data_IF_950361017817
#
_entry.id   IF_950361017817
#
_cell.length_a   1.000
_cell.length_b   1.000
_cell.length_c   1.000
_cell.angle_alpha   90.00
_cell.angle_beta   90.00
_cell.angle_gamma   90.00
#
_symmetry.space_group_name_H-M   'P 1'
#
loop_
_entity.id
_entity.type
_entity.pdbx_description
1 polymer ?
#
# COMPACT_ATOMS: atom_id res chain seq x y z
N UNK A 1 1.08 20.60 -27.35
CA UNK A 1 2.58 21.20 -26.63
C UNK A 1 2.80 19.90 -25.73
N UNK A 2 3.92 20.14 -25.09
CA UNK A 2 4.77 18.78 -24.31
C UNK A 2 5.12 19.39 -22.87
N UNK A 3 4.97 18.24 -22.13
CA UNK A 3 5.97 18.55 -20.85
C UNK A 3 6.57 17.03 -20.44
N UNK A 4 7.60 17.12 -19.90
CA UNK A 4 8.94 15.92 -19.35
C UNK A 4 8.55 15.76 -18.20
N UNK A 5 8.49 14.33 -17.94
CA UNK A 5 8.08 14.23 -16.14
C UNK A 5 9.15 13.47 -15.44
N UNK A 6 9.89 13.30 -14.25
CA UNK A 6 10.03 12.68 -13.62
C UNK A 6 8.95 11.31 -13.22
N UNK A 7 9.32 10.12 -12.98
CA UNK A 7 8.13 9.52 -11.95
C UNK A 7 7.84 9.91 -10.94
N UNK A 8 6.65 9.75 -11.05
CA UNK A 8 5.89 10.42 -9.24
C UNK A 8 4.85 9.47 -9.06
N UNK A 9 4.32 9.34 -8.30
CA UNK A 9 2.79 8.79 -7.78
C UNK A 9 2.15 9.71 -7.57
N UNK A 10 2.58 10.96 -6.83
CA UNK A 10 1.79 11.74 -6.38
C UNK A 10 1.10 12.49 -7.89
N UNK A 11 2.02 12.60 -8.52
CA UNK A 11 1.19 12.64 -10.08
C UNK A 11 -0.15 11.64 -10.63
N UNK A 12 0.09 10.87 -10.48
CA UNK A 12 -0.88 9.46 -10.43
C UNK A 12 -2.07 9.79 -9.71
N UNK A 13 -1.89 9.67 -8.26
CA UNK A 13 -2.81 10.14 -7.54
C UNK A 13 -3.59 11.06 -8.35
N UNK A 14 -3.33 12.02 -8.68
CA UNK A 14 -4.19 13.44 -8.96
C UNK A 14 -4.55 13.59 -10.79
N UNK A 15 -4.02 12.22 -11.53
CA UNK A 15 -4.48 11.56 -12.54
C UNK A 15 -3.91 12.92 -13.56
N UNK A 16 -2.85 13.28 -13.38
CA UNK A 16 -2.19 14.42 -13.76
C UNK A 16 -2.22 14.47 -15.14
N UNK A 17 -1.36 13.32 -15.67
CA UNK A 17 -1.45 13.05 -17.39
C UNK A 17 -2.67 12.97 -17.76
N UNK A 18 -3.90 12.42 -17.83
CA UNK A 18 -5.03 12.54 -18.18
C UNK A 18 -5.98 13.96 -18.03
N UNK A 19 -5.62 15.17 -17.19
CA UNK A 19 -5.95 16.15 -17.18
C UNK A 19 -4.91 17.05 -18.28
N UNK A 20 -3.40 16.85 -18.23
CA UNK A 20 -2.92 17.68 -19.00
C UNK A 20 -3.44 17.07 -20.57
N UNK A 21 -3.06 15.73 -21.30
CA UNK A 21 -3.78 15.72 -22.11
C UNK A 21 -5.19 16.09 -22.64
N UNK A 22 -6.13 16.31 -21.55
CA UNK A 22 -7.53 17.10 -21.88
C UNK A 22 -7.44 18.33 -22.01
N UNK A 23 -6.19 18.92 -21.65
CA UNK A 23 -5.99 20.43 -22.14
C UNK A 23 -5.00 20.63 -22.99
N UNK A 24 -4.69 19.34 -24.29
CA UNK A 24 -3.76 19.57 -25.11
C UNK A 24 -2.60 19.13 -24.81
N UNK A 25 -2.17 18.98 -23.93
CA UNK A 25 -0.52 18.98 -23.45
C UNK A 25 0.07 17.10 -23.03
N UNK A 26 0.60 16.94 -23.79
CA UNK A 26 1.71 15.57 -23.79
C UNK A 26 2.60 15.55 -22.42
N UNK A 27 2.12 14.99 -21.72
CA UNK A 27 3.04 14.39 -20.73
C UNK A 27 4.27 13.22 -21.08
N UNK A 28 5.22 13.36 -21.04
CA UNK A 28 6.30 12.26 -21.37
C UNK A 28 7.04 11.83 -20.32
N UNK A 29 7.24 10.19 -19.93
CA UNK A 29 7.29 9.87 -18.92
C UNK A 29 9.07 9.96 -18.85
N UNK A 30 10.02 9.90 -18.11
CA UNK A 30 11.65 9.78 -18.48
C UNK A 30 12.12 9.02 -17.76
N UNK A 31 11.10 8.60 -16.81
CA UNK A 31 11.91 7.22 -16.07
C UNK A 31 11.91 5.95 -16.92
N UNK A 32 12.49 4.85 -17.62
CA UNK A 32 12.50 3.82 -18.14
C UNK A 32 11.54 2.78 -17.92
N UNK A 33 11.19 2.80 -16.73
CA UNK A 33 10.02 1.47 -16.62
C UNK A 33 8.44 2.06 -16.81
N UNK A 34 8.08 3.40 -16.11
CA UNK A 34 7.23 4.73 -16.71
C UNK A 34 7.22 4.62 -17.91
N UNK A 35 8.38 4.68 -19.32
CA UNK A 35 8.11 5.32 -20.49
C UNK A 35 7.27 4.12 -20.60
N UNK A 36 8.26 3.09 -20.68
CA UNK A 36 7.82 1.66 -21.17
C UNK A 36 6.32 1.39 -20.80
N UNK A 37 5.67 1.64 -20.19
CA UNK A 37 4.58 1.71 -19.50
C UNK A 37 3.41 2.77 -20.41
N UNK A 38 4.03 3.86 -20.36
CA UNK A 38 3.52 5.16 -21.23
C UNK A 38 3.19 4.64 -22.30
N UNK A 39 4.36 4.03 -23.58
CA UNK A 39 4.60 3.89 -24.57
C UNK A 39 3.84 2.57 -24.91
N UNK A 40 3.51 1.75 -23.81
CA UNK A 40 2.69 0.22 -23.94
C UNK A 40 1.54 0.32 -23.72
N UNK A 41 1.06 1.67 -23.45
CA UNK A 41 -0.72 2.46 -23.12
C UNK A 41 -1.60 1.16 -21.47
N UNK A 42 -0.06 0.94 -20.60
CA UNK A 42 -0.31 -0.02 -19.26
C UNK A 42 -0.26 0.62 -18.37
N UNK A 43 -0.53 -0.49 -17.49
CA UNK A 43 -0.74 -0.18 -15.52
C UNK A 43 0.57 -0.49 -14.90
N UNK A 44 1.07 0.59 -14.31
CA UNK A 44 2.54 0.30 -13.72
C UNK A 44 1.84 -0.84 -12.07
N UNK A 45 2.92 -2.16 -12.28
CA UNK A 45 2.43 -3.24 -11.44
C UNK A 45 2.96 -3.11 -10.09
N UNK A 46 4.03 -2.13 -9.91
CA UNK A 46 5.27 -2.39 -8.78
C UNK A 46 5.50 -1.31 -8.24
N UNK A 47 5.68 -0.64 -7.45
CA UNK A 47 5.99 1.16 -6.46
C UNK A 47 7.41 1.52 -7.45
N UNK A 48 8.34 0.27 -7.05
CA UNK A 48 9.66 0.97 -7.77
C UNK A 48 10.17 0.13 -8.78
N UNK A 49 9.78 -0.82 -9.27
CA UNK A 49 9.96 -1.29 -10.64
C UNK A 49 8.36 -1.20 -11.47
N UNK A 50 7.96 -0.28 -11.86
CA UNK A 50 6.68 -0.30 -13.08
C UNK A 50 6.27 -1.21 -13.71
N UNK A 51 7.10 -1.74 -14.42
CA UNK A 51 7.50 -2.64 -15.71
C UNK A 51 7.57 -4.03 -15.38
N UNK A 52 7.69 -4.20 -14.14
CA UNK A 52 8.67 -5.89 -13.62
C UNK A 52 7.89 -6.63 -14.22
N UNK A 53 6.36 -6.57 -14.91
CA UNK A 53 5.61 -7.83 -16.00
C UNK A 53 5.59 -7.57 -17.00
N UNK A 54 6.52 -6.74 -17.66
CA UNK A 54 6.80 -6.70 -19.04
C UNK A 54 8.35 -7.23 -19.30
N UNK A 55 8.71 -8.44 -19.78
CA UNK A 55 9.52 -8.82 -20.38
C UNK A 55 10.42 -8.27 -21.65
N UNK A 56 11.73 -8.56 -21.91
CA UNK A 56 12.49 -7.44 -22.76
C UNK A 56 11.74 -7.60 -24.13
N UNK A 57 11.55 -8.96 -24.73
CA UNK A 57 10.83 -8.72 -26.28
C UNK A 57 9.91 -8.35 -26.35
N UNK A 58 9.07 -8.04 -25.34
CA UNK A 58 7.52 -7.11 -25.64
C UNK A 58 8.37 -5.85 -25.61
N UNK A 59 8.87 -4.79 -24.31
CA UNK A 59 9.50 -4.01 -24.30
C UNK A 59 10.33 -3.35 -25.76
N UNK A 60 10.75 -4.34 -26.81
CA UNK A 60 11.50 -4.44 -27.50
C UNK A 60 10.03 -4.11 -28.88
N UNK A 61 9.23 -4.61 -28.81
CA UNK A 61 8.36 -3.94 -29.79
C UNK A 61 7.50 -3.39 -29.51
N UNK A 62 7.55 -2.86 -27.91
CA UNK A 62 6.86 -1.55 -27.72
C UNK A 62 7.60 -0.25 -28.46
N UNK A 63 8.89 -0.25 -28.16
CA UNK A 63 10.34 1.10 -28.76
C UNK A 63 9.95 0.86 -30.50
N UNK A 64 9.74 -0.49 -31.12
CA UNK A 64 9.74 -0.73 -32.53
C UNK A 64 8.86 0.40 -32.99
N UNK A 65 7.25 -0.34 -32.31
CA UNK A 65 6.23 0.34 -32.80
C UNK A 65 6.28 1.69 -32.32
N UNK A 66 6.39 2.24 -31.37
CA UNK A 66 6.18 3.73 -30.82
C UNK A 66 7.22 4.54 -30.79
N UNK A 67 8.66 4.37 -31.46
CA UNK A 67 9.32 5.52 -31.70
C UNK A 67 9.88 4.87 -33.03
N UNK A 68 9.44 4.19 -33.91
CA UNK A 68 9.43 4.09 -35.32
C UNK A 68 11.06 3.01 -35.41
N UNK A 69 11.54 2.31 -34.41
CA UNK A 69 12.83 1.50 -34.91
C UNK A 69 12.53 0.09 -35.50
N UNK A 70 12.74 -0.03 -36.61
CA UNK A 70 12.18 -0.88 -37.18
C UNK A 70 13.26 -1.90 -37.19
N UNK A 71 14.45 -1.85 -36.69
CA UNK A 71 16.01 -2.60 -36.31
C UNK A 71 16.14 -2.62 -35.50
N UNK A 72 15.70 -2.22 -34.52
CA UNK A 72 16.22 -2.46 -32.99
C UNK A 72 16.75 -3.52 -32.48
N UNK A 73 17.84 -4.10 -32.16
CA UNK A 73 18.35 -5.02 -31.14
C UNK A 73 17.49 -5.91 -30.18
N UNK A 74 17.47 -6.70 -30.08
CA UNK A 74 16.82 -7.18 -28.55
C UNK A 74 17.93 -7.64 -27.14
N UNK A 75 19.13 -6.93 -27.27
CA UNK A 75 20.36 -7.13 -26.56
C UNK A 75 19.48 -5.59 -25.54
N UNK A 76 19.64 -6.26 -23.99
CA UNK A 76 19.62 -4.86 -22.95
C UNK A 76 20.46 -3.52 -23.33
N UNK A 77 21.52 -3.78 -23.82
CA UNK A 77 22.17 -2.44 -24.68
C UNK A 77 21.44 -1.51 -25.59
N UNK A 78 20.69 -2.55 -26.39
CA UNK A 78 20.16 -1.73 -27.83
C UNK A 78 18.47 -1.28 -27.46
N UNK A 79 18.17 -1.81 -26.02
CA UNK A 79 16.80 -1.31 -25.44
C UNK A 79 17.44 0.48 -24.87
N UNK A 80 18.73 0.17 -24.18
CA UNK A 80 18.77 0.96 -23.19
C UNK A 80 19.06 2.17 -23.83
N UNK A 81 19.91 2.10 -25.40
CA UNK A 81 20.03 3.25 -26.34
C UNK A 81 18.76 3.72 -26.92
N UNK A 82 18.13 2.65 -27.51
CA UNK A 82 17.24 3.31 -27.97
C UNK A 82 16.45 4.24 -26.73
N UNK A 83 16.33 4.13 -25.80
CA UNK A 83 15.39 5.20 -25.05
C UNK A 83 16.38 6.31 -24.69
N UNK A 84 17.41 6.12 -24.50
CA UNK A 84 18.57 7.71 -24.42
C UNK A 84 18.48 8.21 -25.56
N UNK A 85 18.15 7.66 -26.56
CA UNK A 85 18.51 8.42 -27.80
C UNK A 85 17.17 9.54 -27.86
N UNK A 86 16.03 8.58 -27.53
CA UNK A 86 14.32 8.78 -27.60
C UNK A 86 14.32 10.18 -26.33
N UNK A 87 14.88 10.14 -25.44
CA UNK A 87 14.33 11.07 -24.61
C UNK A 87 15.31 11.90 -24.04
N UNK A 88 16.49 11.73 -24.93
CA UNK A 88 17.66 12.73 -24.86
C UNK A 88 16.79 14.10 -26.24
N UNK A 89 16.58 13.50 -27.61
CA UNK A 89 15.37 14.63 -27.94
C UNK A 89 14.67 15.60 -26.92
N UNK A 90 13.69 14.97 -26.19
CA UNK A 90 12.54 15.71 -25.43
C UNK A 90 13.66 16.27 -24.64
N UNK A 91 14.67 16.15 -23.50
CA UNK A 91 15.35 16.91 -22.98
C UNK A 91 15.81 18.02 -23.41
N UNK A 92 16.23 18.02 -24.49
CA UNK A 92 16.51 19.28 -25.07
C UNK A 92 15.75 19.75 -26.16
N UNK A 93 14.49 20.16 -26.30
CA UNK A 93 13.50 20.38 -26.94
C UNK A 93 12.37 20.99 -26.30
N UNK A 94 12.17 19.98 -24.63
CA UNK A 94 10.76 20.54 -24.04
C UNK A 94 11.06 21.47 -22.82
N UNK A 95 10.57 22.63 -22.97
CA UNK A 95 10.54 23.64 -22.12
C UNK A 95 9.96 23.50 -20.37
N UNK A 96 9.39 22.82 -20.36
CA UNK A 96 8.54 22.01 -19.12
C UNK A 96 8.85 21.06 -18.53
N UNK A 97 9.09 20.92 -17.14
CA UNK A 97 9.07 19.74 -16.37
C UNK A 97 8.29 19.43 -15.05
N UNK A 98 8.07 18.45 -14.78
CA UNK A 98 7.30 18.33 -13.86
C UNK A 98 8.38 16.73 -13.07
N UNK A 99 8.57 17.36 -11.80
CA UNK A 99 8.90 16.26 -10.85
C UNK A 99 7.91 15.80 -9.30
N UNK A 100 8.65 15.04 -8.69
CA UNK A 100 8.15 14.67 -7.47
C UNK A 100 8.77 14.53 -6.67
N UNK A 101 8.61 14.56 -5.47
CA UNK A 101 9.66 14.58 -4.37
C UNK A 101 9.83 13.13 -3.50
N UNK A 102 11.09 12.88 -3.45
CA UNK A 102 11.52 11.65 -1.87
C UNK A 102 11.23 12.43 -0.82
N UNK A 103 11.61 13.46 -0.69
CA UNK A 103 11.65 14.48 0.28
C UNK A 103 11.64 15.68 0.49
N UNK A 104 11.28 16.65 1.22
CA UNK A 104 11.25 18.15 1.39
C UNK A 104 12.09 18.51 2.26
N UNK A 105 12.46 19.54 2.49
CA UNK A 105 13.41 19.47 3.75
C UNK A 105 12.97 21.11 4.05
N UNK A 106 12.18 21.09 5.64
CA UNK A 106 11.42 22.35 6.09
C UNK A 106 13.00 23.69 6.71
N UNK A 107 13.80 22.94 6.83
CA UNK A 107 15.01 23.63 7.09
C UNK A 107 15.68 24.31 5.93
N UNK A 108 16.01 24.13 4.76
CA UNK A 108 16.94 24.60 3.88
C UNK A 108 15.53 25.11 2.59
N UNK A 109 14.05 24.67 2.44
CA UNK A 109 13.45 24.88 1.35
C UNK A 109 13.82 23.96 0.50
N UNK A 110 14.91 22.88 0.76
CA UNK A 110 15.33 21.68 -0.41
C UNK A 110 14.16 20.85 -0.68
N UNK A 111 14.22 20.79 -2.02
CA UNK A 111 13.65 19.44 -2.67
C UNK A 111 14.57 18.34 -3.04
N UNK A 112 13.98 17.06 -2.91
CA UNK A 112 15.13 15.92 -3.10
C UNK A 112 14.35 14.92 -3.88
N UNK A 113 14.91 14.17 -4.54
CA UNK A 113 14.65 12.83 -5.57
C UNK A 113 16.09 12.21 -5.10
N UNK A 114 15.99 10.78 -5.38
CA UNK A 114 16.36 9.84 -5.42
C UNK A 114 16.30 8.59 -6.60
N UNK A 115 17.14 8.64 -7.56
CA UNK A 115 17.37 7.93 -8.88
C UNK A 115 18.37 7.06 -9.15
N UNK A 116 17.91 5.91 -10.03
CA UNK A 116 18.68 4.90 -10.78
C UNK A 116 19.71 5.30 -11.83
N UNK A 117 18.83 5.90 -12.78
CA UNK A 117 19.44 6.57 -14.26
C UNK A 117 19.68 8.00 -14.29
N UNK A 118 19.52 8.66 -13.74
CA UNK A 118 19.99 10.09 -13.85
C UNK A 118 19.11 10.46 -15.07
N UNK A 119 18.33 10.71 -15.24
CA UNK A 119 17.10 11.26 -16.19
C UNK A 119 16.10 12.23 -15.35
N UNK A 120 15.79 12.05 -13.91
CA UNK A 120 15.34 12.92 -13.13
C UNK A 120 16.62 14.31 -12.90
N UNK A 121 17.43 14.12 -12.96
CA UNK A 121 18.60 15.82 -13.24
C UNK A 121 18.37 16.20 -14.20
N UNK A 122 18.40 15.22 -15.65
CA UNK A 122 18.01 16.01 -16.95
C UNK A 122 16.73 17.08 -16.62
N UNK A 123 15.86 15.96 -16.62
CA UNK A 123 14.24 16.73 -16.27
C UNK A 123 14.77 18.02 -15.33
N UNK A 124 15.25 18.06 -13.82
CA UNK A 124 15.87 19.10 -13.22
C UNK A 124 16.48 20.29 -13.80
N UNK A 125 17.25 20.40 -14.61
CA UNK A 125 18.02 21.14 -14.86
C UNK A 125 18.26 21.73 -16.54
N UNK A 126 17.67 21.04 -17.22
CA UNK A 126 17.66 21.60 -18.82
C UNK A 126 16.49 21.99 -19.08
N UNK A 127 14.91 21.73 -18.34
CA UNK A 127 13.80 22.83 -19.06
C UNK A 127 14.02 23.81 -18.03
N UNK A 128 13.19 24.86 -18.55
CA UNK A 128 13.35 26.71 -18.51
C UNK A 128 12.58 26.41 -17.25
N UNK A 129 11.23 25.78 -17.06
CA UNK A 129 10.51 25.56 -15.97
C UNK A 129 10.49 24.54 -15.52
N UNK A 130 10.06 24.23 -14.03
CA UNK A 130 10.23 23.32 -12.63
C UNK A 130 8.93 23.31 -12.47
N UNK A 131 7.78 22.28 -11.82
CA UNK A 131 6.80 22.27 -11.06
C UNK A 131 7.35 20.67 -10.47
N UNK A 132 7.78 21.11 -9.03
CA UNK A 132 7.47 19.91 -7.92
C UNK A 132 5.92 19.77 -7.63
N UNK A 133 5.71 18.76 -7.64
CA UNK A 133 4.47 18.59 -6.78
C UNK A 133 4.75 17.25 -6.16
N UNK A 134 4.41 17.03 -4.44
CA UNK A 134 4.61 16.60 -3.36
C UNK A 134 3.58 16.35 -2.25
N UNK A 135 3.39 15.36 -2.06
CA UNK A 135 2.45 15.10 -0.27
C UNK A 135 3.63 16.06 1.16
N UNK A 136 2.19 16.50 1.65
CA UNK A 136 2.85 17.35 3.10
C UNK A 136 3.77 15.90 3.73
N UNK A 137 3.47 14.59 3.29
CA UNK A 137 3.77 13.68 3.87
C UNK A 137 5.59 13.05 3.43
N UNK A 138 5.59 14.33 2.72
CA UNK A 138 7.25 13.96 2.20
C UNK A 138 8.32 14.82 3.09
N UNK A 139 7.99 15.82 3.90
CA UNK A 139 8.54 17.11 4.61
C UNK A 139 8.99 16.03 5.66
N UNK A 140 10.54 16.60 5.94
CA UNK A 140 11.67 16.34 6.84
C UNK A 140 12.28 17.43 7.56
N UNK A 141 12.60 17.34 8.73
CA UNK A 141 12.66 18.85 9.50
C UNK A 141 13.95 19.36 9.18
N UNK A 142 15.10 18.50 9.05
CA UNK A 142 16.40 19.13 9.15
C UNK A 142 17.23 18.62 7.84
N UNK A 143 18.04 19.15 7.31
CA UNK A 143 18.90 18.66 6.18
C UNK A 143 19.62 17.63 6.46
N UNK A 144 20.07 17.31 8.17
CA UNK A 144 21.18 16.07 8.54
C UNK A 144 20.02 14.46 8.89
N UNK A 145 18.58 15.06 8.59
CA UNK A 145 17.57 13.94 8.72
C UNK A 145 17.55 13.00 7.40
N UNK A 146 17.84 14.03 6.26
CA UNK A 146 17.84 12.74 4.94
C UNK A 146 18.71 12.11 4.97
N UNK A 147 20.34 12.25 5.25
CA UNK A 147 21.07 11.16 5.33
C UNK A 147 20.63 10.14 5.90
N UNK A 148 19.72 9.51 6.52
CA UNK A 148 19.35 8.45 7.19
C UNK A 148 18.04 7.67 5.99
N UNK A 149 18.13 8.42 5.77
CA UNK A 149 17.16 8.14 4.35
C UNK A 149 17.62 8.04 3.31
N UNK A 150 18.48 8.62 2.79
CA UNK A 150 19.56 8.00 1.87
C UNK A 150 20.13 6.58 1.57
N UNK A 151 20.39 6.29 3.11
CA UNK A 151 20.96 5.12 3.70
C UNK A 151 19.85 4.06 3.34
N UNK A 152 18.64 4.23 4.31
CA UNK A 152 17.63 3.24 4.28
C UNK A 152 17.01 2.96 3.14
N UNK A 153 16.61 4.12 2.21
CA UNK A 153 15.59 3.49 1.20
C UNK A 153 16.12 2.94 0.23
N UNK A 154 17.18 2.72 -0.39
CA UNK A 154 17.92 2.19 -1.44
C UNK A 154 18.31 0.72 -0.88
N UNK A 155 18.75 0.59 0.60
CA UNK A 155 18.57 -0.56 1.66
C UNK A 155 17.62 -1.51 1.60
N UNK A 156 16.60 -0.91 1.64
CA UNK A 156 15.15 -1.78 2.11
C UNK A 156 14.39 -1.79 0.46
N UNK A 157 14.67 -0.90 -0.68
CA UNK A 157 14.24 -1.32 -1.69
C UNK A 157 14.97 -2.28 -2.82
N UNK A 158 16.06 -2.14 -3.04
CA UNK A 158 16.40 -2.84 -4.03
C UNK A 158 17.96 -3.84 -3.67
N UNK A 159 18.29 -3.38 -2.32
CA UNK A 159 19.55 -3.97 -1.60
C UNK A 159 20.41 -2.90 -1.70
N UNK A 160 20.78 -2.03 -2.60
CA UNK A 160 21.82 -1.16 -3.03
C UNK A 160 22.60 -0.47 -1.47
N UNK A 161 23.41 -0.14 -1.51
CA UNK A 161 24.32 0.61 -0.27
C UNK A 161 23.55 2.56 -0.11
N UNK A 162 23.76 2.73 -1.43
CA UNK A 162 22.64 4.09 -1.53
C UNK A 162 22.31 4.03 -3.12
N UNK A 163 21.65 5.10 -3.77
CA UNK A 163 20.95 5.45 -4.91
C UNK A 163 22.11 5.98 -5.93
N UNK A 164 22.74 5.78 -6.72
CA UNK A 164 23.36 6.00 -7.92
C UNK A 164 23.14 7.43 -7.72
N UNK A 165 22.01 8.15 -7.97
CA UNK A 165 22.16 9.90 -8.09
C UNK A 165 21.37 10.05 -6.84
N UNK A 166 21.25 11.41 -6.32
CA UNK A 166 20.51 11.93 -5.26
C UNK A 166 20.75 13.45 -5.55
N UNK A 167 19.68 14.02 -6.14
CA UNK A 167 19.43 15.33 -6.06
C UNK A 167 19.03 15.88 -5.68
N UNK A 168 19.16 17.31 -4.72
CA UNK A 168 18.66 18.09 -4.13
C UNK A 168 19.30 19.54 -4.94
N UNK A 169 17.89 20.28 -4.34
CA UNK A 169 18.10 21.96 -5.07
C UNK A 169 17.12 22.48 -4.38
N UNK A 170 17.05 23.84 -4.33
CA UNK A 170 16.73 25.12 -3.69
C UNK A 170 16.23 26.06 -4.82
N UNK A 171 15.22 26.66 -4.75
CA UNK A 171 15.03 27.82 -5.91
C UNK A 171 15.34 27.57 -7.04
N UNK A 172 15.98 28.78 -7.55
CA UNK A 172 16.20 29.35 -8.99
C UNK A 172 17.68 29.82 -8.97
N UNK A 173 18.66 29.95 -10.00
CA UNK A 173 20.01 30.06 -10.02
C UNK A 173 20.56 30.75 -11.36
N UNK A 174 20.94 31.71 -10.98
CA UNK A 174 21.19 32.71 -12.42
C UNK A 174 21.64 31.07 -13.18
N UNK A 175 21.85 30.97 -14.73
CA UNK A 175 22.56 30.17 -15.43
C UNK A 175 22.76 28.74 -15.06
N UNK A 176 21.95 28.03 -14.26
CA UNK A 176 21.86 26.66 -13.52
C UNK A 176 20.52 26.49 -13.39
N UNK A 177 20.00 25.83 -14.06
CA UNK A 177 18.83 25.20 -14.38
C UNK A 177 17.21 26.28 -14.51
N UNK A 178 16.24 25.95 -14.07
CA UNK A 178 15.15 26.43 -14.53
C UNK A 178 15.13 27.74 -13.89
N UNK A 179 14.40 28.94 -15.17
CA UNK A 179 14.11 29.67 -14.48
C UNK A 179 12.65 29.97 -14.33
N UNK A 180 11.86 29.03 -13.75
CA UNK A 180 10.70 29.26 -13.44
C UNK A 180 10.69 28.14 -12.43
N UNK A 181 10.43 28.54 -10.94
CA UNK A 181 10.52 26.82 -10.05
C UNK A 181 9.00 26.93 -9.35
N UNK A 182 8.14 26.15 -9.36
CA UNK A 182 6.90 26.19 -8.55
C UNK A 182 6.85 24.70 -7.46
N UNK A 183 6.47 24.76 -6.49
CA UNK A 183 6.52 23.50 -5.70
C UNK A 183 4.65 23.95 -5.31
N UNK A 184 4.58 22.61 -5.12
CA UNK A 184 2.98 22.46 -5.07
C UNK A 184 2.70 21.16 -3.96
N UNK A 185 1.81 21.77 -2.82
CA UNK A 185 2.35 20.73 -1.75
C UNK A 185 0.83 20.63 -1.31
N UNK A 186 0.46 19.56 -1.72
CA UNK A 186 -0.64 18.83 -1.26
C UNK A 186 -0.67 17.89 -0.31
N UNK A 187 -2.19 18.30 -0.02
CA UNK A 187 -2.85 17.56 1.46
C UNK A 187 -3.20 16.41 1.11
N UNK A 188 -4.50 16.51 0.18
CA UNK A 188 -4.89 15.07 -0.71
C UNK A 188 -5.51 14.22 0.33
N UNK A 189 -6.16 14.59 1.40
CA UNK A 189 -6.64 13.89 2.77
C UNK A 189 -5.84 13.41 3.85
N UNK A 190 -4.20 13.71 3.88
CA UNK A 190 -3.06 13.34 4.19
C UNK A 190 -3.66 13.80 5.66
N UNK A 191 -3.70 15.16 5.47
CA UNK A 191 -4.11 15.66 7.15
C UNK A 191 -5.33 14.66 8.28
N UNK A 192 -6.40 14.51 7.40
CA UNK A 192 -7.59 13.39 7.85
C UNK A 192 -6.75 12.03 8.44
N UNK A 193 -5.64 11.82 7.53
CA UNK A 193 -4.65 10.47 8.21
C UNK A 193 -4.44 10.77 9.01
N UNK A 194 -3.34 11.90 9.08
CA UNK A 194 -2.19 11.95 10.30
C UNK A 194 -3.18 12.40 11.51
N UNK A 195 -4.28 12.87 11.32
CA UNK A 195 -5.46 12.88 12.63
C UNK A 195 -5.84 11.56 13.59
N UNK A 196 -5.94 10.52 12.53
CA UNK A 196 -6.03 9.42 12.86
C UNK A 196 -4.96 8.37 13.62
N UNK A 197 -5.56 8.35 14.86
CA UNK A 197 -4.27 7.39 15.76
C UNK A 197 -3.60 6.17 15.39
N UNK A 198 -4.24 5.34 14.84
CA UNK A 198 -3.84 4.17 14.89
C UNK A 198 -3.49 4.03 12.82
N UNK A 199 -3.76 5.28 12.31
CA UNK A 199 -3.75 5.51 10.47
C UNK A 199 -2.72 6.35 10.59
N UNK A 200 -1.96 6.97 10.84
CA UNK A 200 -1.04 8.47 10.61
C UNK A 200 0.27 7.82 10.48
N UNK A 201 0.70 5.87 10.49
CA UNK A 201 1.86 5.30 10.30
C UNK A 201 2.35 5.44 9.02
N UNK A 202 1.05 5.26 8.60
CA UNK A 202 1.11 5.14 7.26
C UNK A 202 1.75 6.01 6.54
N UNK A 203 1.28 7.33 6.76
CA UNK A 203 2.03 8.48 6.19
C UNK A 203 4.00 8.43 6.43
N UNK A 204 4.11 7.71 7.44
CA UNK A 204 5.91 7.53 6.81
C UNK A 204 6.22 6.71 6.03
N UNK A 205 5.54 6.08 5.16
CA UNK A 205 5.68 5.26 4.31
C UNK A 205 7.21 6.25 3.16
N UNK A 206 8.35 5.75 3.19
CA UNK A 206 9.19 5.97 2.22
C UNK A 206 9.09 5.14 0.69
N UNK A 207 7.94 4.63 0.09
CA UNK A 207 7.77 3.42 -0.63
C UNK A 207 8.82 2.91 -1.27
N UNK A 208 10.07 2.34 -0.24
CA UNK A 208 11.05 1.61 -0.86
C UNK A 208 10.26 0.35 -1.54
N UNK A 209 9.14 -0.50 -1.58
CA UNK A 209 8.41 -1.57 -1.74
C UNK A 209 8.64 -3.11 -1.11
N UNK A 210 9.56 -2.55 -0.30
CA UNK A 210 9.93 -3.83 0.93
C UNK A 210 8.89 -4.91 1.47
N UNK A 211 7.55 -3.88 1.72
CA UNK A 211 6.20 -4.81 2.13
C UNK A 211 5.84 -5.31 0.84
N UNK A 212 5.80 -5.17 -0.46
CA UNK A 212 4.77 -5.84 -2.11
C UNK A 212 6.13 -7.23 -1.72
N UNK A 213 7.34 -6.99 -1.98
CA UNK A 213 8.22 -8.05 -1.93
C UNK A 213 8.04 -8.95 -0.94
N UNK A 214 7.88 -8.66 0.06
CA UNK A 214 7.42 -9.98 1.38
C UNK A 214 5.93 -10.36 1.51
N UNK A 215 4.86 -9.90 0.34
CA UNK A 215 3.98 -10.07 0.82
C UNK A 215 3.57 -11.37 0.00
N UNK A 216 2.96 -12.55 0.65
CA UNK A 216 2.30 -13.59 -0.17
C UNK A 216 1.29 -13.36 -1.24
N UNK A 217 0.20 -12.56 -0.43
CA UNK A 217 -1.11 -12.21 -1.72
C UNK A 217 -0.24 -10.79 -2.86
N UNK A 218 -0.02 -10.35 -2.56
CA UNK A 218 0.84 -9.24 -3.82
C UNK A 218 1.81 -10.28 -5.00
N UNK A 219 2.61 -11.05 -4.55
CA UNK A 219 3.40 -12.06 -4.89
C UNK A 219 2.37 -13.37 -6.24
N UNK A 220 0.96 -13.30 -5.64
CA UNK A 220 0.63 -14.13 -6.74
C UNK A 220 -0.63 -13.59 -7.20
N UNK A 221 -0.67 -12.42 -6.70
CA UNK A 221 -1.68 -11.59 -7.90
C UNK A 221 -1.09 -10.60 -8.19
N UNK A 222 0.04 -10.48 -8.32
CA UNK A 222 0.52 -9.16 -8.67
C UNK A 222 0.16 -7.68 -7.72
N UNK A 223 0.38 -6.64 -9.02
CA UNK A 223 -0.28 -5.11 -7.91
C UNK A 223 -1.76 -5.02 -9.37
N UNK A 224 -1.76 -5.05 -10.26
CA UNK A 224 -3.10 -4.25 -10.70
C UNK A 224 -4.20 -5.38 -9.85
N UNK A 225 -4.42 -6.40 -9.59
CA UNK A 225 -5.61 -6.79 -8.43
C UNK A 225 -5.85 -5.81 -7.41
N UNK A 226 -4.81 -4.87 -7.05
CA UNK A 226 -5.21 -3.65 -5.93
C UNK A 226 -6.33 -2.63 -6.54
N UNK A 227 -6.74 -2.33 -7.73
CA UNK A 227 -7.41 -1.46 -8.94
C UNK A 227 -6.93 -0.20 -8.29
N UNK A 228 -5.48 0.29 -7.81
CA UNK A 228 -5.10 1.64 -7.68
C UNK A 228 -3.29 1.60 -7.96
N UNK A 229 -3.24 3.06 -8.03
CA UNK A 229 -1.83 3.59 -8.30
C UNK A 229 -1.03 2.97 -7.07
N UNK A 230 -1.66 2.62 -5.77
CA UNK A 230 -0.75 1.90 -4.60
C UNK A 230 -1.08 0.59 -4.74
N UNK A 231 -0.14 -0.28 -5.10
CA UNK A 231 -0.31 -1.91 -5.24
C UNK A 231 -0.26 -2.46 -3.18
N UNK A 232 -0.11 -3.65 -3.31
CA UNK A 232 0.44 -4.34 -2.13
C UNK A 232 0.08 -4.33 -0.72
N UNK A 233 1.07 -4.28 0.23
CA UNK A 233 0.34 -4.43 1.64
C UNK A 233 0.04 -2.65 1.87
N UNK A 234 0.77 -1.85 1.30
CA UNK A 234 1.43 -0.87 1.91
C UNK A 234 -0.10 0.18 0.95
N UNK A 235 -0.38 -0.20 -0.61
CA UNK A 235 -1.68 0.48 -1.18
C UNK A 235 -3.09 -0.23 -0.54
N UNK A 236 -3.40 -1.05 0.08
CA UNK A 236 -4.63 -1.91 0.70
C UNK A 236 -4.60 -1.05 2.28
N UNK A 237 -3.51 -0.39 2.73
CA UNK A 237 -3.25 0.73 3.78
C UNK A 237 -4.10 1.92 3.51
N UNK A 238 -3.16 2.92 2.25
CA UNK A 238 -2.79 3.64 2.19
C UNK A 238 -4.33 4.38 1.10
N UNK A 239 -4.23 3.70 0.31
CA UNK A 239 -5.28 4.02 -0.79
C UNK A 239 -6.69 4.09 -0.37
N UNK A 240 -7.12 3.54 0.64
CA UNK A 240 -8.62 3.55 1.35
C UNK A 240 -8.46 4.96 2.15
N UNK A 241 -7.40 5.05 2.94
CA UNK A 241 -6.96 6.11 3.01
C UNK A 241 -7.29 7.97 2.91
N UNK A 242 -6.45 8.06 2.35
CA UNK A 242 -6.67 8.72 0.79
C UNK A 242 -8.00 9.26 0.26
N UNK A 243 -8.53 8.27 -0.06
CA UNK A 243 -9.99 7.75 -0.79
C UNK A 243 -11.02 7.96 0.11
N UNK A 244 -10.74 7.76 1.96
CA UNK A 244 -12.33 8.14 2.94
C UNK A 244 -12.84 6.70 2.32
N UNK A 245 -12.30 5.52 2.05
CA UNK A 245 -13.10 4.36 1.68
C UNK A 245 -14.18 4.30 0.51
N UNK A 246 -13.99 5.32 -0.21
CA UNK A 246 -15.08 5.31 -0.96
C UNK A 246 -13.95 4.63 -2.62
N UNK A 247 -14.90 3.10 -2.79
CA UNK A 247 -14.87 2.30 -4.12
C UNK A 247 -13.25 1.25 -3.18
N UNK A 248 -13.03 2.04 -2.20
CA UNK A 248 -11.50 1.24 -1.74
C UNK A 248 -11.45 -0.26 -0.60
N UNK A 249 -13.03 -0.60 -0.04
CA UNK A 249 -13.66 -0.74 1.14
C UNK A 249 -12.94 -2.50 0.63
N UNK A 250 -12.80 -3.23 -0.41
CA UNK A 250 -12.20 -4.72 -0.08
C UNK A 250 -10.49 -4.60 0.11
N UNK A 251 -10.13 -3.68 -0.26
CA UNK A 251 -8.52 -3.74 -0.24
C UNK A 251 -7.87 -3.83 1.20
N UNK A 252 -8.67 -3.62 2.39
CA UNK A 252 -8.53 -4.11 3.85
C UNK A 252 -8.54 -5.64 3.98
N UNK A 253 -9.12 -6.66 3.18
CA UNK A 253 -9.58 -7.47 3.19
C UNK A 253 -7.99 -8.35 2.18
N UNK A 254 -7.21 -7.66 1.30
CA UNK A 254 -6.45 -8.52 0.54
C UNK A 254 -5.31 -8.31 1.28
N UNK A 255 -5.44 -9.45 2.29
CA UNK A 255 -4.52 -9.47 3.53
C UNK A 255 -4.70 -10.66 4.20
N UNK A 256 -3.74 -11.64 4.47
CA UNK A 256 -3.56 -12.36 5.21
C UNK A 256 -3.40 -12.60 6.66
N UNK A 257 -2.99 -11.21 7.50
CA UNK A 257 -2.37 -10.84 8.36
C UNK A 257 -1.23 -11.45 8.78
N UNK A 258 -0.53 -11.88 8.12
CA UNK A 258 0.63 -12.80 8.54
C UNK A 258 1.41 -11.90 9.08
N UNK A 259 1.84 -10.66 9.15
CA UNK A 259 2.31 -9.68 9.86
C UNK A 259 4.60 -9.35 9.41
N UNK A 260 4.52 -10.20 8.02
CA UNK A 260 5.81 -10.61 6.94
C UNK A 260 6.29 -8.69 6.86
N UNK A 261 4.92 -7.88 6.19
CA UNK A 261 5.54 -6.45 5.64
C UNK A 261 5.84 -5.67 6.70
N UNK A 262 5.23 -6.04 8.31
CA UNK A 262 5.88 -4.93 9.30
C UNK A 262 7.18 -5.65 9.75
N UNK A 263 7.54 -6.78 9.68
CA UNK A 263 8.87 -7.40 9.60
C UNK A 263 9.99 -6.34 9.02
N UNK A 264 9.99 -6.27 7.68
CA UNK A 264 10.56 -5.91 6.77
C UNK A 264 10.18 -4.66 6.55
N UNK A 265 9.15 -3.90 7.13
CA UNK A 265 9.23 -2.05 6.83
C UNK A 265 10.43 -1.66 7.79
N UNK A 266 11.65 -0.19 7.49
CA UNK A 266 12.16 0.03 7.62
C UNK A 266 11.62 1.24 8.90
N UNK A 267 11.02 1.02 8.33
CA UNK A 267 9.67 3.07 9.43
C UNK A 267 8.78 2.39 10.37
N UNK A 268 9.12 1.26 10.15
CA UNK A 268 7.77 0.23 11.66
C UNK A 268 6.07 0.72 11.44
N UNK A 269 6.54 0.81 9.80
CA UNK A 269 4.66 0.77 10.05
C UNK A 269 3.95 -0.48 10.34
N UNK A 270 3.37 -0.68 11.00
CA UNK A 270 2.36 -2.52 11.36
C UNK A 270 1.08 -2.11 10.84
N UNK A 271 1.26 -2.54 9.36
CA UNK A 271 0.56 -3.08 8.30
C UNK A 271 -0.70 -3.94 8.68
N UNK A 272 -0.71 -4.96 9.41
CA UNK A 272 -1.81 -5.74 9.59
C UNK A 272 -2.35 -4.96 10.78
N UNK A 273 -2.16 -4.51 12.01
CA UNK A 273 -2.77 -3.16 12.58
C UNK A 273 -3.76 -2.01 12.09
N UNK A 274 -3.16 -1.36 11.10
CA UNK A 274 -3.71 -0.31 10.17
C UNK A 274 -4.95 -1.33 9.29
N UNK A 275 -5.19 -2.66 8.91
CA UNK A 275 -5.47 -3.01 7.89
C UNK A 275 -6.87 -3.42 9.31
N UNK A 276 -6.34 -3.86 10.12
CA UNK A 276 -7.49 -4.50 11.66
C UNK A 276 -8.40 -2.99 11.40
N UNK A 277 -7.62 -2.05 11.41
CA UNK A 277 -8.54 -0.67 11.86
C UNK A 277 -9.36 -0.02 10.56
N UNK A 278 -8.94 -0.30 9.52
CA UNK A 278 -9.74 -0.10 7.91
C UNK A 278 -10.40 -1.14 7.80
N UNK A 279 -10.55 -1.89 8.27
CA UNK A 279 -12.11 -3.23 8.98
C UNK A 279 -12.66 -2.88 9.26
N UNK A 280 -12.30 -2.12 10.49
CA UNK A 280 -13.21 -2.12 11.39
C UNK A 280 -14.04 -0.48 11.25
N UNK A 281 -13.55 -0.11 10.34
CA UNK A 281 -14.21 1.75 9.87
C UNK A 281 -14.99 0.84 8.57
N UNK A 282 -15.10 -0.18 7.95
CA UNK A 282 -15.74 -0.44 7.26
C UNK A 282 -17.02 -0.82 7.30
N UNK A 283 -16.87 -1.34 8.46
CA UNK A 283 -17.54 -2.36 9.16
C UNK A 283 -18.91 -1.40 9.48
N UNK A 284 -18.20 -0.48 10.32
CA UNK A 284 -18.93 0.52 10.99
C UNK A 284 -19.42 1.70 9.97
N UNK A 285 -18.81 2.16 8.85
CA UNK A 285 -19.51 2.78 8.00
C UNK A 285 -20.88 1.75 7.31
N UNK A 286 -20.27 0.82 7.09
CA UNK A 286 -21.85 -0.16 6.87
C UNK A 286 -22.90 -0.17 7.38
N UNK A 287 -22.54 -0.48 9.19
CA UNK A 287 -23.62 -1.05 10.06
C UNK A 287 -23.88 0.54 10.59
N UNK A 288 -23.93 1.61 10.41
CA UNK A 288 -24.33 2.95 10.46
C UNK A 288 -25.87 3.30 9.63
N UNK A 289 -26.66 2.85 10.38
CA UNK A 289 -28.31 2.78 9.88
C UNK A 289 -29.11 1.37 10.35
N UNK A 290 -29.96 1.19 9.77
CA UNK A 290 -30.67 -0.22 9.84
C UNK A 290 -29.64 -1.24 10.16
N UNK A 291 -28.60 -1.24 9.99
CA UNK A 291 -27.33 -2.44 10.17
C UNK A 291 -26.68 -2.67 10.93
N UNK A 292 -27.29 -1.68 12.60
CA UNK A 292 -27.67 -2.43 13.85
C UNK A 292 -28.36 -3.02 13.86
N UNK A 293 -29.11 -3.38 13.46
CA UNK A 293 -30.06 -4.66 13.64
C UNK A 293 -30.49 -5.66 13.45
N UNK A 294 -28.65 -5.93 12.11
CA UNK A 294 -28.21 -6.95 11.76
C UNK A 294 -28.18 -8.00 12.71
N UNK A 295 -29.25 -9.22 12.82
CA UNK A 295 -28.97 -10.11 13.48
C UNK A 295 -27.40 -10.75 13.99
N UNK A 296 -26.37 -10.77 12.69
CA UNK A 296 -24.92 -10.99 13.47
C UNK A 296 -24.35 -9.90 14.12
N UNK A 297 -24.74 -8.22 14.00
CA UNK A 297 -23.93 -7.72 14.60
C UNK A 297 -24.32 -7.32 15.82
N UNK A 298 -25.47 -8.06 16.30
CA UNK A 298 -26.46 -8.42 17.61
C UNK A 298 -25.58 -9.70 18.02
N UNK A 299 -25.88 -10.63 17.08
CA UNK A 299 -24.78 -11.66 17.79
C UNK A 299 -23.42 -11.36 18.52
N UNK A 300 -22.85 -10.94 17.46
CA UNK A 300 -21.61 -10.48 18.38
C UNK A 300 -21.44 -9.75 18.77
N UNK A 301 -22.54 -8.35 19.25
CA UNK A 301 -22.02 -7.59 20.66
C UNK A 301 -22.66 -8.44 21.53
N UNK A 302 -23.61 -9.63 22.07
CA UNK A 302 -23.85 -10.44 22.88
C UNK A 302 -22.25 -11.31 23.30
N UNK A 303 -21.73 -11.89 21.63
CA UNK A 303 -20.90 -12.81 22.36
C UNK A 303 -19.39 -11.80 22.94
N UNK A 304 -19.17 -10.60 22.53
CA UNK A 304 -17.51 -9.64 22.99
C UNK A 304 -18.59 -9.35 24.72
N UNK A 305 -19.93 -9.36 24.63
CA UNK A 305 -19.88 -8.86 26.17
C UNK A 305 -19.79 -10.28 27.26
N UNK A 306 -20.27 -11.37 26.66
CA UNK A 306 -19.85 -12.50 27.38
C UNK A 306 -18.05 -12.88 27.31
N UNK A 307 -17.42 -12.53 26.35
CA UNK A 307 -15.83 -12.87 26.34
C UNK A 307 -15.22 -11.72 27.42
N UNK A 308 -16.27 -10.36 27.44
CA UNK A 308 -15.32 -9.51 28.46
C UNK A 308 -14.90 -9.61 29.95
N UNK A 309 -16.06 -10.74 30.08
CA UNK A 309 -16.00 -11.11 31.52
C UNK A 309 -15.68 -12.45 32.04
N UNK A 310 -14.87 -12.91 32.78
CA UNK A 310 -14.62 -14.15 32.85
C UNK A 310 -16.07 -14.77 33.63
N UNK A 311 -16.64 -14.25 34.74
CA UNK A 311 -18.02 -14.88 35.09
C UNK A 311 -19.16 -15.31 34.10
N UNK A 312 -19.06 -13.98 32.82
CA UNK A 312 -19.77 -13.57 31.84
C UNK A 312 -20.06 -15.22 30.89
N UNK A 313 -18.53 -15.27 30.95
CA UNK A 313 -17.96 -16.61 30.24
C UNK A 313 -18.60 -18.01 30.80
N UNK A 314 -18.03 -18.12 31.99
CA UNK A 314 -18.31 -19.50 33.20
C UNK A 314 -19.95 -19.52 32.65
N UNK A 315 -20.57 -18.81 33.19
CA UNK A 315 -22.20 -18.59 33.20
C UNK A 315 -22.45 -19.19 31.37
N UNK A 316 -21.97 -18.66 30.57
CA UNK A 316 -22.31 -18.72 29.17
C UNK A 316 -21.80 -20.16 28.75
N UNK A 317 -20.84 -20.82 29.20
CA UNK A 317 -20.72 -22.46 28.98
C UNK A 317 -21.70 -23.17 29.41
N UNK A 318 -21.65 -22.99 31.04
CA UNK A 318 -23.04 -23.81 31.88
C UNK A 318 -24.28 -23.91 31.12
N UNK A 319 -24.73 -22.33 30.88
CA UNK A 319 -25.54 -21.98 30.48
C UNK A 319 -25.88 -23.38 28.92
N UNK A 320 -24.97 -22.89 27.63
CA UNK A 320 -24.61 -23.60 26.51
C UNK A 320 -24.77 -25.08 26.97
N UNK A 321 -24.13 -25.75 27.91
CA UNK A 321 -23.68 -26.96 27.86
C UNK A 321 -25.44 -27.54 28.60
N UNK A 322 -26.57 -26.57 28.88
CA UNK A 322 -27.52 -27.41 29.65
C UNK A 322 -28.31 -27.52 28.39
N UNK A 323 -28.27 -25.85 27.24
CA UNK A 323 -28.75 -25.93 26.35
C UNK A 323 -29.17 -26.56 24.83
N UNK A 324 -27.44 -27.58 24.91
CA UNK A 324 -27.15 -28.53 23.69
C UNK A 324 -28.00 -29.55 24.18
N UNK A 325 -28.28 -30.53 25.56
CA UNK A 325 -28.83 -31.42 25.39
C UNK A 325 -29.80 -31.89 24.72
N UNK A 326 -30.91 -31.15 24.18
CA UNK A 326 -32.04 -31.79 23.12
C UNK A 326 -31.22 -31.70 22.06
N UNK A 327 -30.54 -31.27 21.45
CA UNK A 327 -29.61 -31.63 20.32
C UNK A 327 -29.05 -32.60 20.39
N UNK A 328 -28.46 -32.88 21.01
CA UNK A 328 -26.81 -34.28 21.51
C UNK A 328 -28.22 -35.32 21.13
N UNK A 329 -27.29 -36.41 19.93
CA UNK A 329 -28.03 -37.58 19.91
C UNK A 329 -27.29 -38.65 20.97
N UNK A 330 -27.51 -39.91 20.83
CA UNK A 330 -27.03 -40.63 21.93
C UNK A 330 -25.73 -41.10 21.69
N UNK A 331 -25.13 -40.93 20.87
CA UNK A 331 -23.85 -41.55 20.34
C UNK A 331 -22.88 -40.15 20.89
N UNK A 332 -23.52 -39.07 21.62
CA UNK A 332 -22.87 -37.43 22.35
C UNK A 332 -22.58 -36.67 21.22
N UNK A 333 -22.93 -36.83 20.00
CA UNK A 333 -23.28 -35.77 18.82
C UNK A 333 -23.91 -34.74 18.39
N UNK A 334 -23.92 -33.61 17.72
CA UNK A 334 -24.92 -33.17 17.32
C UNK A 334 -24.84 -32.78 15.33
N UNK A 335 -25.87 -33.77 15.08
CA UNK A 335 -26.16 -34.12 13.62
C UNK A 335 -26.62 -33.03 13.22
N UNK A 336 -27.54 -31.99 13.75
CA UNK A 336 -28.54 -31.10 12.87
C UNK A 336 -28.72 -29.43 14.33
N UNK A 337 -28.76 -28.86 13.06
CA UNK A 337 -28.82 -26.99 13.78
C UNK A 337 -29.89 -26.60 13.47
N UNK A 338 -30.54 -25.90 13.90
CA UNK A 338 -31.93 -24.75 13.16
C UNK A 338 -30.94 -23.56 12.51
N UNK A 339 -31.98 -23.37 11.37
CA UNK A 339 -31.37 -22.04 10.70
C UNK A 339 -29.99 -22.23 10.19
N UNK A 340 -29.16 -20.94 9.80
CA UNK A 340 -28.43 -20.85 9.36
C UNK A 340 -27.11 -21.44 10.00
N UNK A 341 -27.22 -22.21 10.98
CA UNK A 341 -26.40 -23.06 11.99
C UNK A 341 -26.32 -24.26 10.85
N UNK A 342 -27.46 -24.69 10.70
CA UNK A 342 -27.76 -25.84 9.75
C UNK A 342 -27.23 -26.41 8.66
N UNK A 343 -25.98 -24.86 8.03
CA UNK A 343 -24.66 -24.74 7.11
C UNK A 343 -23.42 -25.90 7.89
N UNK A 344 -23.39 -25.79 8.25
CA UNK A 344 -22.32 -26.45 9.36
C UNK A 344 -22.38 -28.04 9.44
N UNK A 345 -23.39 -28.04 9.93
CA UNK A 345 -23.72 -29.64 10.33
C UNK A 345 -24.54 -30.68 9.05
N UNK A 346 -24.07 -29.67 7.93
CA UNK A 346 -24.33 -30.10 6.90
C UNK A 346 -23.02 -30.98 6.07
N UNK A 347 -21.93 -30.74 6.72
CA UNK A 347 -20.91 -30.99 6.63
C UNK A 347 -19.77 -31.36 7.55
N UNK A 348 -20.38 -31.41 8.98
CA UNK A 348 -19.23 -31.97 9.64
C UNK A 348 -20.26 -32.00 11.34
N UNK A 349 -20.15 -33.28 11.97
CA UNK A 349 -21.35 -32.76 13.12
C UNK A 349 -20.40 -32.89 14.43
N UNK A 350 -20.83 -31.90 15.27
CA UNK A 350 -20.22 -31.74 16.47
C UNK A 350 -20.38 -32.23 17.79
N UNK A 351 -19.34 -32.52 18.13
CA UNK A 351 -19.20 -32.95 19.42
C UNK A 351 -19.69 -32.17 20.49
N UNK A 352 -20.86 -33.41 21.55
CA UNK A 352 -20.90 -32.65 22.96
C UNK A 352 -20.30 -31.58 24.06
N UNK A 353 -20.24 -31.08 24.32
CA UNK A 353 -19.45 -30.31 25.14
C UNK A 353 -19.04 -31.32 26.42
N UNK A 354 -17.71 -31.63 27.02
CA UNK A 354 -17.71 -32.73 27.85
C UNK A 354 -18.16 -32.22 29.20
N UNK A 355 -18.83 -33.42 29.80
CA UNK A 355 -18.78 -33.20 31.28
C UNK A 355 -18.73 -32.57 32.80
N UNK A 356 -17.24 -31.43 32.11
CA UNK A 356 -16.64 -30.97 33.08
C UNK A 356 -15.63 -29.99 32.06
N UNK A 357 -15.76 -29.15 32.40
CA UNK A 357 -14.65 -27.58 32.07
C UNK A 357 -13.95 -27.79 32.70
N UNK A 358 -12.64 -27.96 31.46
CA UNK A 358 -11.10 -27.28 32.05
C UNK A 358 -11.39 -26.96 33.63
N UNK A 359 -11.44 -25.79 33.51
CA UNK A 359 -11.30 -25.13 34.48
C UNK A 359 -12.14 -26.11 35.65
N UNK A 360 -13.57 -26.33 35.99
CA UNK A 360 -14.12 -26.97 36.53
C UNK A 360 -13.06 -28.23 37.24
N UNK A 361 -12.59 -28.86 36.61
CA UNK A 361 -11.47 -29.87 36.58
C UNK A 361 -10.18 -29.50 37.35
N UNK A 362 -9.66 -28.27 36.78
CA UNK A 362 -8.89 -27.58 37.78
C UNK A 362 -8.80 -26.92 38.68
N UNK A 363 -9.60 -26.76 39.39
CA UNK A 363 -10.32 -26.34 40.74
C UNK A 363 -10.60 -27.38 41.66
N UNK A 364 -11.15 -28.48 41.28
CA UNK A 364 -11.60 -30.01 41.55
C UNK A 364 -10.06 -30.44 42.32
N UNK A 365 -8.92 -30.30 41.19
CA UNK A 365 -7.49 -30.46 41.48
C UNK A 365 -6.92 -30.19 42.71
N UNK A 366 -6.83 -29.24 42.77
CA UNK A 366 -6.03 -28.50 43.69
C UNK A 366 -6.75 -28.47 45.17
N UNK A 367 -7.95 -28.55 44.58
CA UNK A 367 -8.96 -28.91 46.35
C UNK A 367 -8.94 -30.55 46.73
N UNK A 368 -8.53 -31.35 45.61
CA UNK A 368 -8.03 -32.90 46.27
C UNK A 368 -6.74 -32.78 47.04
N UNK A 369 -5.52 -31.66 46.07
CA UNK A 369 -4.52 -32.13 46.78
C UNK A 369 -4.27 -30.99 48.08
N UNK A 370 -4.88 -29.90 48.40
CA UNK A 370 -4.85 -29.47 49.94
C UNK A 370 -5.86 -30.29 50.94
N UNK A 371 -6.23 -31.36 50.64
CA UNK A 371 -7.29 -31.89 52.11
C UNK A 371 -5.91 -32.98 52.07
N UNK A 372 -5.14 -33.53 51.53
CA UNK A 372 -4.23 -34.67 51.88
C UNK A 372 -2.72 -34.29 52.72
N UNK A 373 -2.93 -32.56 53.00
CA UNK A 373 -1.67 -32.14 53.61
C UNK A 373 -1.87 -32.04 54.72
#
# INVERSE_FOLDING_TARGET
KEVIKIKTMTSEEIHLNNALETAGIMAVETDLAELIIQLGEDQPSHIVVPALHKNRHQVREIFKQKMGLKDLGDTPADLAEAARSYLRHKFLTVPTAVSGANYLIAETGGVCIVESEGNGRMCLTLPETLITIAGIDKVIPRFQDLEVFLQTLPRSATGERMNPYNSIWTGVHAGDGPKNFHVVIMDNARTEVLADEEGRQTLHCIRCGACQNACPVYRQTGGHAYGSVYAGPIGAILTPQLQELHHAESLPYASSLCGACYEVCPVKINIPEVLIHLRHKVVEKQTKGLGKLNPEAVAMRVMANIFRSEARFRAAQKFGRTAEKPLVNREGWIGWLPGMLGGWTQARDLQAMPDETFREWWEKRDKKEGRNG
#
